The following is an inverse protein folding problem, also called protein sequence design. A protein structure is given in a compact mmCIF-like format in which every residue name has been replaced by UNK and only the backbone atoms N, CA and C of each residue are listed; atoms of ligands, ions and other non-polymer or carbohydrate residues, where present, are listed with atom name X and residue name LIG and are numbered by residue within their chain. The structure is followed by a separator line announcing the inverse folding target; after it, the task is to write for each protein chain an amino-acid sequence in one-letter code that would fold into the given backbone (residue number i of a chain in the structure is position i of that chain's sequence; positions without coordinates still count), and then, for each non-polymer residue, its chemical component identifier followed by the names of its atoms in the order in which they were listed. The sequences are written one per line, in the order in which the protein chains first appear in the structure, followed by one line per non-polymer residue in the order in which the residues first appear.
data_IF_675216252582
#
_entry.id   IF_675216252582
#
_cell.length_a   1.000
_cell.length_b   1.000
_cell.length_c   1.000
_cell.angle_alpha   90.00
_cell.angle_beta   90.00
_cell.angle_gamma   90.00
#
_symmetry.space_group_name_H-M   'P 1'
#
loop_
_entity.id
_entity.type
_entity.pdbx_description
1 polymer ?
#
# COMPACT_ATOMS: atom_id res chain seq x y z
N UNK A 1 3.82 5.23 -1.86
CA UNK A 1 3.09 5.42 -2.55
C UNK A 1 1.39 5.33 -2.05
N UNK A 2 0.99 4.59 -1.25
CA UNK A 2 -0.38 4.22 -0.88
C UNK A 2 -1.25 6.09 -0.65
N UNK A 3 -0.09 6.81 0.17
CA UNK A 3 -0.16 7.99 0.66
C UNK A 3 -1.10 8.94 -1.21
N UNK A 4 -0.08 8.76 -1.99
CA UNK A 4 -0.31 9.58 -3.13
C UNK A 4 -1.20 8.83 -3.86
N UNK A 5 -1.60 7.88 -3.71
CA UNK A 5 -2.95 6.68 -4.65
C UNK A 5 -4.27 7.19 -3.11
N UNK A 6 -4.16 8.02 -2.17
CA UNK A 6 -5.55 8.27 -1.75
C UNK A 6 -5.28 9.54 -1.92
N UNK A 7 -4.10 10.44 -2.30
CA UNK A 7 -4.71 11.47 -2.88
C UNK A 7 -5.15 11.58 -3.85
N UNK A 8 -4.67 10.61 -4.71
CA UNK A 8 -5.27 11.09 -5.93
C UNK A 8 -6.73 10.74 -6.37
N UNK A 9 -6.91 8.99 -6.27
CA UNK A 9 -7.73 8.45 -5.97
C UNK A 9 -9.13 8.40 -5.42
N UNK A 10 -8.68 9.17 -4.26
CA UNK A 10 -9.51 8.62 -2.59
C UNK A 10 -9.97 7.23 -2.40
N UNK A 11 -11.10 7.46 -1.53
CA UNK A 11 -11.24 6.03 -1.20
C UNK A 11 -11.73 5.03 -1.89
N UNK A 12 -11.45 5.28 -3.10
CA UNK A 12 -12.19 4.36 -4.62
C UNK A 12 -11.08 2.81 -4.71
N UNK A 13 -10.10 3.59 -4.38
CA UNK A 13 -9.01 1.76 -4.61
C UNK A 13 -9.18 1.13 -3.60
N UNK A 14 -9.83 1.54 -2.44
CA UNK A 14 -9.75 0.86 -0.78
C UNK A 14 -10.40 -0.09 -0.95
N UNK A 15 -10.98 -0.40 -1.41
CA UNK A 15 -11.62 -2.50 -1.87
C UNK A 15 -10.20 -3.29 -2.45
N UNK A 16 -8.95 -3.03 -2.87
CA UNK A 16 -7.97 -3.29 -3.05
C UNK A 16 -7.31 -3.63 -2.11
N UNK A 17 -7.23 -2.80 -1.33
CA UNK A 17 -6.30 -3.13 0.51
C UNK A 17 -6.39 -4.51 0.86
N UNK A 18 -8.37 -4.92 1.23
CA UNK A 18 -8.91 -6.01 2.02
C UNK A 18 -8.58 -7.15 0.78
N UNK A 19 -8.58 -7.18 -0.49
CA UNK A 19 -7.96 -8.35 -1.25
C UNK A 19 -6.52 -8.59 -1.38
N UNK A 20 -5.72 -7.58 -0.93
CA UNK A 20 -4.52 -7.79 -0.84
C UNK A 20 -3.88 -8.97 0.66
N UNK A 21 -4.59 -8.63 1.58
CA UNK A 21 -4.83 -9.31 3.07
C UNK A 21 -4.51 -10.60 2.42
N UNK A 22 -5.52 -11.48 1.63
CA UNK A 22 -5.10 -13.19 2.00
C UNK A 22 -4.34 -13.23 0.71
N UNK A 23 -3.86 -12.50 -0.75
CA UNK A 23 -2.77 -12.77 -1.03
C UNK A 23 -1.53 -12.45 -0.19
N UNK A 24 -1.53 -11.44 0.36
CA UNK A 24 0.13 -11.95 1.38
C UNK A 24 0.10 -13.09 2.46
N UNK A 25 -1.22 -13.24 3.01
CA UNK A 25 -1.06 -14.18 3.78
C UNK A 25 -0.85 -15.85 3.13
N UNK A 26 -1.61 -16.17 1.93
CA UNK A 26 -0.97 -16.85 0.88
C UNK A 26 0.49 -17.03 0.83
N UNK A 27 0.97 -16.03 0.52
CA UNK A 27 2.20 -16.05 -0.03
C UNK A 27 3.30 -16.40 0.94
N UNK A 28 3.49 -15.58 2.21
CA UNK A 28 4.03 -15.63 3.75
C UNK A 28 3.62 -17.12 3.97
N UNK A 29 3.09 -17.75 4.13
CA UNK A 29 2.58 -19.28 4.75
C UNK A 29 3.32 -20.21 3.49
N UNK A 30 3.62 -20.35 2.25
CA UNK A 30 4.25 -20.85 1.36
C UNK A 30 5.64 -20.54 1.36
N UNK A 31 6.10 -19.18 1.80
CA UNK A 31 7.30 -19.28 1.74
C UNK A 31 7.74 -19.79 3.34
N UNK A 32 7.31 -19.58 4.55
CA UNK A 32 7.65 -20.07 5.82
C UNK A 32 7.20 -21.51 5.60
N UNK A 33 6.33 -22.08 5.01
CA UNK A 33 6.46 -23.58 5.02
C UNK A 33 7.47 -24.31 4.09
N UNK A 34 7.72 -23.57 2.94
CA UNK A 34 9.12 -24.34 2.20
C UNK A 34 10.70 -23.76 3.13
N UNK A 35 10.30 -22.84 3.76
CA UNK A 35 11.40 -22.44 4.62
C UNK A 35 11.84 -23.76 6.05
N UNK A 36 10.89 -23.87 6.53
CA UNK A 36 10.49 -25.00 7.61
C UNK A 36 11.00 -26.21 6.96
N UNK A 37 10.59 -26.74 6.08
CA UNK A 37 10.88 -28.30 5.49
C UNK A 37 12.09 -28.08 4.68
N UNK A 38 12.62 -27.33 4.38
CA UNK A 38 13.94 -27.93 3.35
C UNK A 38 15.28 -27.51 4.19
N UNK A 39 14.56 -26.95 5.19
CA UNK A 39 15.89 -25.99 5.85
C UNK A 39 17.03 -26.02 5.55
N UNK A 40 17.09 -25.13 4.19
CA UNK A 40 17.64 -24.59 3.56
C UNK A 40 17.41 -23.37 2.88
N UNK A 41 17.79 -21.84 2.49
CA UNK A 41 17.04 -20.84 1.90
C UNK A 41 16.25 -21.54 0.75
N UNK A 42 15.44 -20.74 0.63
CA UNK A 42 14.52 -20.64 -1.34
C UNK A 42 15.59 -20.87 -2.05
N UNK A 43 17.26 -20.25 -2.21
CA UNK A 43 18.05 -19.83 -3.12
C UNK A 43 18.60 -21.42 -3.93
N UNK A 44 18.79 -22.29 -2.29
CA UNK A 44 19.33 -23.49 -2.81
C UNK A 44 18.40 -24.95 -3.66
N UNK A 45 17.16 -24.33 -3.05
CA UNK A 45 16.06 -24.97 -4.08
C UNK A 45 15.99 -25.04 -4.95
N UNK A 46 16.47 -23.48 -5.77
CA UNK A 46 16.27 -22.99 -6.74
C UNK A 46 17.17 -23.43 -7.80
N UNK A 47 18.35 -23.44 -7.13
CA UNK A 47 19.67 -24.29 -8.21
C UNK A 47 19.47 -25.46 -7.95
N UNK A 48 18.87 -26.38 -7.41
CA UNK A 48 18.57 -27.52 -7.23
C UNK A 48 17.53 -27.89 -8.40
N UNK A 49 16.74 -27.21 -8.67
CA UNK A 49 15.48 -27.32 -9.39
C UNK A 49 15.97 -27.02 -10.19
N UNK A 50 16.88 -25.82 -10.91
CA UNK A 50 16.41 -25.00 -12.26
C UNK A 50 17.46 -25.09 -12.56
N UNK A 51 18.90 -25.24 -12.08
CA UNK A 51 20.16 -25.31 -12.47
C UNK A 51 20.99 -24.08 -11.93
N UNK A 52 22.14 -23.90 -12.46
CA UNK A 52 23.12 -22.82 -11.91
C UNK A 52 23.05 -21.78 -12.76
N UNK A 53 22.44 -21.42 -13.80
CA UNK A 53 22.07 -20.56 -14.87
C UNK A 53 20.98 -19.58 -13.88
N UNK A 54 19.88 -20.32 -14.05
CA UNK A 54 18.71 -19.73 -13.25
C UNK A 54 18.35 -19.45 -12.01
N UNK A 55 19.52 -20.50 -11.28
CA UNK A 55 19.63 -19.83 -9.71
C UNK A 55 20.16 -18.62 -9.52
N UNK A 56 21.32 -18.36 -10.77
CA UNK A 56 22.16 -16.87 -10.64
C UNK A 56 21.13 -16.10 -10.68
N UNK A 57 20.61 -16.08 -11.73
CA UNK A 57 19.54 -15.21 -12.25
C UNK A 57 18.30 -14.58 -10.74
N UNK A 58 17.76 -15.29 -10.41
CA UNK A 58 17.03 -15.47 -9.29
C UNK A 58 17.86 -14.96 -7.91
N UNK A 59 19.22 -15.28 -7.40
CA UNK A 59 20.09 -14.49 -6.76
C UNK A 59 20.49 -12.77 -6.92
N UNK A 60 20.47 -12.62 -8.46
CA UNK A 60 20.51 -11.59 -9.17
C UNK A 60 19.10 -10.10 -8.41
N UNK A 61 18.81 -11.02 -8.98
CA UNK A 61 17.18 -10.32 -8.66
C UNK A 61 16.81 -9.96 -6.84
N UNK A 62 17.21 -10.97 -6.37
CA UNK A 62 17.30 -10.86 -4.86
C UNK A 62 18.20 -9.96 -4.39
N UNK A 63 19.34 -9.67 -4.80
CA UNK A 63 20.47 -8.81 -4.79
C UNK A 63 19.84 -7.33 -4.91
N UNK A 64 19.04 -7.38 -6.25
CA UNK A 64 18.64 -5.91 -7.02
C UNK A 64 17.44 -5.73 -6.05
N UNK A 65 16.37 -6.23 -6.16
CA UNK A 65 15.35 -5.72 -4.93
C UNK A 65 15.48 -5.62 -3.58
N UNK A 66 16.29 -6.40 -2.71
CA UNK A 66 17.05 -6.04 -1.80
C UNK A 66 17.95 -4.21 -1.67
N UNK A 67 18.71 -3.96 -2.51
CA UNK A 67 19.07 -2.98 -3.16
C UNK A 67 18.19 -1.88 -2.89
N UNK A 68 17.10 -2.21 -3.94
CA UNK A 68 16.33 -0.81 -3.99
C UNK A 68 15.50 -1.06 -3.10
N UNK A 69 15.07 -1.94 -1.90
CA UNK A 69 14.43 -1.44 -0.76
C UNK A 69 15.50 -0.85 -0.01
N UNK A 70 16.43 -1.02 0.37
CA UNK A 70 16.98 0.00 0.99
C UNK A 70 17.19 1.27 0.37
N UNK A 71 17.12 1.18 -0.81
CA UNK A 71 17.01 2.53 -1.61
C UNK A 71 15.70 3.28 -1.28
N UNK A 72 14.91 2.90 -1.47
CA UNK A 72 13.52 3.74 -0.86
C UNK A 72 13.24 3.50 0.88
N UNK A 73 14.10 2.74 1.63
CA UNK A 73 14.02 3.35 3.03
C UNK A 73 14.88 4.66 3.23
N UNK A 74 15.54 4.49 2.40
CA UNK A 74 16.24 5.70 2.40
C UNK A 74 16.01 7.20 2.28
N UNK A 75 15.29 6.66 1.03
CA UNK A 75 14.33 7.85 0.26
C UNK A 75 13.26 8.23 1.34
N UNK A 76 12.72 7.21 2.11
CA UNK A 76 11.70 7.80 2.92
C UNK A 76 12.43 8.65 4.22
N UNK A 77 13.70 8.56 4.90
CA UNK A 77 14.04 8.88 5.92
C UNK A 77 14.92 10.21 5.59
N UNK A 78 14.88 10.75 4.30
CA UNK A 78 15.11 12.44 3.73
C UNK A 78 14.45 12.94 3.89
N UNK A 79 12.54 12.36 3.31
CA UNK A 79 11.77 12.91 3.18
C UNK A 79 11.12 13.49 4.60
N UNK A 80 11.21 12.51 5.69
CA UNK A 80 10.74 12.42 6.74
C UNK A 80 11.84 13.32 7.71
N UNK A 81 13.28 13.44 7.32
CA UNK A 81 13.48 14.36 8.33
C UNK A 81 13.61 15.73 7.42
N UNK A 82 13.65 15.77 5.82
CA UNK A 82 13.62 17.14 5.44
C UNK A 82 12.72 18.20 5.65
N UNK A 83 11.05 17.25 6.35
CA UNK A 83 10.40 18.01 7.20
C UNK A 83 10.69 18.58 8.32
N UNK A 84 11.69 18.34 8.91
CA UNK A 84 12.26 18.93 10.22
C UNK A 84 13.36 19.70 9.51
N UNK A 85 13.40 20.34 8.33
CA UNK A 85 14.62 21.11 8.20
C UNK A 85 16.03 20.49 8.03
N UNK A 86 16.27 19.61 8.34
CA UNK A 86 17.77 18.40 8.36
C UNK A 86 18.01 18.14 6.61
N UNK A 87 18.91 18.71 6.35
CA UNK A 87 19.68 18.09 4.88
C UNK A 87 19.93 16.50 4.38
N UNK A 88 19.56 17.08 3.27
CA UNK A 88 19.80 14.83 2.86
C UNK A 88 21.27 14.32 2.80
N UNK A 89 22.19 15.39 2.41
CA UNK A 89 23.64 15.07 2.76
C UNK A 89 24.05 14.66 4.08
N UNK A 90 23.13 14.95 5.61
CA UNK A 90 23.14 14.61 6.87
C UNK A 90 22.30 13.54 6.92
N UNK A 91 21.62 13.56 6.84
CA UNK A 91 20.41 12.48 7.26
C UNK A 91 20.61 11.39 6.83
N UNK A 92 21.04 11.25 5.58
CA UNK A 92 21.03 9.52 4.65
C UNK A 92 22.23 8.73 5.31
N UNK A 93 23.73 9.57 5.75
CA UNK A 93 25.04 9.05 5.94
C UNK A 93 24.49 8.25 7.48
N UNK A 94 23.42 9.81 8.39
CA UNK A 94 23.57 9.31 9.67
C UNK A 94 22.82 7.89 9.87
N UNK A 95 21.31 7.77 9.18
CA UNK A 95 20.72 6.95 9.02
C UNK A 95 21.04 5.45 8.60
N UNK A 96 22.56 5.29 7.70
CA UNK A 96 23.18 4.43 7.11
C UNK A 96 23.64 3.77 8.55
N UNK A 97 24.35 4.63 9.00
CA UNK A 97 25.22 4.58 10.31
C UNK A 97 24.86 3.75 11.19
N UNK A 98 23.32 4.28 11.41
CA UNK A 98 22.54 3.96 12.71
C UNK A 98 22.16 2.65 12.61
N UNK A 99 22.04 2.53 10.74
CA UNK A 99 21.68 0.75 10.75
C UNK A 99 22.59 -0.23 10.63
N UNK A 100 23.65 0.16 10.32
CA UNK A 100 24.64 -0.50 10.43
C UNK A 100 25.12 -0.99 11.90
N UNK A 101 24.99 -0.11 13.02
CA UNK A 101 25.40 -0.34 14.05
C UNK A 101 24.67 -0.93 14.78
N UNK A 102 23.21 -0.97 14.24
CA UNK A 102 21.93 -1.51 15.40
C UNK A 102 22.09 -2.85 14.65
N UNK A 103 22.29 -3.24 13.24
CA UNK A 103 22.73 -4.18 12.80
C UNK A 103 23.80 -5.20 13.78
N UNK A 104 24.78 -4.64 13.26
CA UNK A 104 26.08 -5.00 13.85
C UNK A 104 26.22 -5.34 15.71
N UNK A 105 25.44 -4.84 16.35
CA UNK A 105 25.28 -4.85 17.80
C UNK A 105 24.31 -5.94 18.37
N UNK A 106 23.42 -6.69 17.40
CA UNK A 106 23.49 -8.20 17.09
C UNK A 106 22.72 -8.54 18.22
N UNK A 107 21.88 -8.16 19.25
CA UNK A 107 21.24 -8.67 20.40
C UNK A 107 20.02 -9.03 20.13
N UNK A 108 19.42 -10.19 20.07
CA UNK A 108 18.26 -10.72 19.28
C UNK A 108 17.16 -10.21 20.38
N UNK A 109 17.17 -9.75 21.48
CA UNK A 109 16.40 -9.52 22.64
C UNK A 109 16.45 -8.10 22.14
N UNK A 110 17.48 -7.04 21.94
CA UNK A 110 17.31 -5.23 21.35
C UNK A 110 16.49 -5.26 19.98
N UNK A 111 17.03 -6.50 19.21
CA UNK A 111 16.25 -5.90 17.89
C UNK A 111 14.77 -6.21 17.90
N UNK A 112 14.14 -7.43 18.63
CA UNK A 112 12.64 -7.32 18.92
C UNK A 112 12.17 -6.24 19.43
N UNK A 113 12.39 -5.90 20.79
CA UNK A 113 11.75 -4.94 20.95
C UNK A 113 12.10 -3.42 20.19
N UNK A 114 13.31 -3.32 19.59
CA UNK A 114 12.93 -1.86 18.79
C UNK A 114 12.07 -2.49 17.52
N UNK A 115 11.42 -3.49 17.10
CA UNK A 115 10.90 -4.04 15.83
C UNK A 115 9.29 -3.68 16.72
N UNK A 116 8.67 -4.04 18.17
CA UNK A 116 7.44 -3.88 18.75
C UNK A 116 7.46 -2.42 18.67
N UNK A 117 8.63 -1.42 18.97
CA UNK A 117 8.29 -0.15 18.72
C UNK A 117 8.27 0.57 18.20
N UNK A 118 9.03 0.12 16.94
CA UNK A 118 8.21 0.26 15.18
C UNK A 118 6.78 0.55 15.05
N UNK A 119 6.49 -1.28 15.25
CA UNK A 119 5.30 -1.20 14.96
C UNK A 119 4.25 -0.61 15.32
N UNK A 120 4.45 -0.14 17.22
CA UNK A 120 3.81 0.64 17.65
C UNK A 120 3.16 1.83 17.40
N UNK A 121 4.48 2.86 17.09
CA UNK A 121 4.59 4.04 16.29
C UNK A 121 3.95 3.89 14.79
N UNK A 122 3.96 3.07 14.37
CA UNK A 122 3.17 2.68 12.60
C UNK A 122 1.60 2.55 12.91
N UNK A 123 1.40 2.42 14.42
CA UNK A 123 -0.23 2.57 14.40
C UNK A 123 -0.69 3.84 15.28
N UNK A 124 0.39 4.77 15.44
CA UNK A 124 0.25 6.24 15.33
C UNK A 124 -0.67 7.07 14.39
N UNK A 125 -0.63 6.22 13.10
CA UNK A 125 -1.51 6.55 12.26
C UNK A 125 -3.11 6.64 12.33
N UNK A 126 -3.65 5.77 13.15
CA UNK A 126 -4.88 5.20 13.52
C UNK A 126 -5.60 6.82 14.36
N UNK A 127 -4.88 7.18 15.11
CA UNK A 127 -5.70 8.19 16.29
C UNK A 127 -5.65 9.29 15.21
N UNK A 128 -4.63 9.48 14.12
CA UNK A 128 -4.26 10.93 13.65
C UNK A 128 -5.46 11.10 12.35
N UNK A 129 -5.69 9.30 12.05
CA UNK A 129 -6.83 9.03 10.97
C UNK A 129 -8.17 9.55 11.81
N UNK A 130 -8.46 9.70 12.82
CA UNK A 130 -9.83 9.43 13.68
C UNK A 130 -9.90 11.08 13.87
N UNK A 131 -8.96 11.48 14.30
CA UNK A 131 -8.70 13.15 14.28
C UNK A 131 -9.16 13.71 13.32
N UNK A 132 -8.61 13.48 12.63
CA UNK A 132 -9.36 13.94 11.10
C UNK A 132 -10.63 13.92 10.53
N UNK A 133 -11.30 13.04 11.50
CA UNK A 133 -13.47 12.82 11.78
C UNK A 133 -13.62 12.36 10.42
N UNK A 134 -13.26 11.64 9.44
CA UNK A 134 -13.57 10.60 8.25
C UNK A 134 -15.17 10.33 8.13
N UNK A 135 -15.81 10.03 7.21
CA UNK A 135 -16.86 10.10 7.35
C UNK A 135 -16.95 8.34 7.11
N UNK A 136 -17.29 7.99 8.00
CA UNK A 136 -16.94 6.49 8.83
C UNK A 136 -17.91 5.75 7.46
N UNK A 137 -19.55 5.71 7.04
CA UNK A 137 -20.18 5.00 6.16
C UNK A 137 -19.55 4.81 4.75
N UNK A 138 -19.06 5.96 3.72
CA UNK A 138 -18.10 6.18 2.69
C UNK A 138 -17.00 4.73 3.04
N UNK A 139 -16.38 5.40 4.01
CA UNK A 139 -15.14 4.66 4.41
C UNK A 139 -15.14 3.12 4.46
N UNK A 140 -16.18 2.55 4.99
CA UNK A 140 -16.70 0.95 4.84
C UNK A 140 -17.12 0.52 3.68
N UNK A 141 -18.09 1.40 3.16
CA UNK A 141 -18.75 1.16 2.04
C UNK A 141 -17.59 1.06 0.82
N UNK A 142 -16.39 1.78 0.48
CA UNK A 142 -15.47 1.60 -0.45
C UNK A 142 -14.56 0.25 -0.25
N UNK A 143 -14.60 0.01 1.23
CA UNK A 143 -13.88 -1.58 1.63
C UNK A 143 -14.05 -2.51 0.91
N UNK A 144 -15.63 -2.45 0.35
CA UNK A 144 -16.25 -4.22 -0.22
C UNK A 144 -16.55 -3.51 -1.32
N UNK A 145 -17.07 -2.13 -2.13
CA UNK A 145 -17.61 -1.86 -3.17
C UNK A 145 -16.32 -1.32 -3.99
N UNK A 146 -16.34 -2.35 -4.91
CA UNK A 146 -15.47 -1.57 -6.22
C UNK A 146 -15.63 -0.33 -6.96
N UNK A 147 -14.87 0.38 -6.95
CA UNK A 147 -15.09 1.42 -7.83
C UNK A 147 -13.71 1.86 -8.38
N UNK A 148 -13.95 2.52 -9.53
CA UNK A 148 -12.30 3.47 -10.10
C UNK A 148 -13.09 4.76 -10.46
N UNK A 149 -12.08 6.02 -10.16
CA UNK A 149 -12.49 7.30 -10.99
C UNK A 149 -12.43 7.23 -11.89
N UNK A 150 -13.35 7.04 -12.91
CA UNK A 150 -13.28 6.44 -14.42
C UNK A 150 -13.81 5.06 -14.93
N UNK A 151 -14.40 4.55 -13.83
CA UNK A 151 -15.18 3.19 -14.16
C UNK A 151 -16.06 1.93 -13.34
N UNK A 152 -16.33 1.71 -13.92
CA UNK A 152 -17.71 0.44 -13.50
C UNK A 152 -18.79 1.00 -12.27
N UNK A 153 -18.86 2.25 -11.65
CA UNK A 153 -20.06 2.36 -10.78
C UNK A 153 -20.86 3.64 -11.91
N UNK A 154 -22.22 3.12 -12.17
CA UNK A 154 -23.01 4.61 -12.55
C UNK A 154 -23.02 5.74 -11.38
N UNK A 155 -23.27 6.41 -12.03
CA UNK A 155 -23.33 7.91 -11.12
C UNK A 155 -24.60 8.12 -10.68
N UNK A 156 -24.78 7.51 -9.15
CA UNK A 156 -25.36 7.88 -8.22
C UNK A 156 -25.34 8.98 -7.97
N UNK A 157 -25.83 10.05 -8.94
CA UNK A 157 -25.74 11.36 -8.69
C UNK A 157 -27.27 11.69 -8.81
N UNK A 158 -27.85 11.67 -7.15
CA UNK A 158 -29.28 11.70 -6.98
C UNK A 158 -28.60 13.18 -6.46
N UNK A 159 -28.21 14.46 -7.22
CA UNK A 159 -28.64 15.67 -6.51
C UNK A 159 -29.94 16.02 -5.71
N UNK A 160 -29.82 15.55 -4.60
CA UNK A 160 -30.50 16.49 -3.82
C UNK A 160 -31.44 18.09 -3.78
N UNK A 161 -31.67 18.43 -4.82
CA UNK A 161 -31.60 20.09 -5.40
C UNK A 161 -32.76 20.40 -4.40
N UNK A 162 -33.14 21.44 -3.57
CA UNK A 162 -34.53 21.54 -2.97
C UNK A 162 -34.69 22.72 -3.31
N UNK A 163 -35.38 22.41 -4.58
CA UNK A 163 -36.62 23.30 -5.52
C UNK A 163 -37.91 23.41 -4.59
N UNK A 164 -38.12 24.42 -3.66
CA UNK A 164 -39.66 25.01 -3.40
C UNK A 164 -40.65 24.74 -4.60
N UNK A 165 -41.81 24.09 -4.14
CA UNK A 165 -42.75 24.39 -4.87
C UNK A 165 -43.91 23.29 -5.85
N UNK A 166 -44.83 23.14 -5.13
CA UNK A 166 -45.76 22.22 -6.46
C UNK A 166 -45.55 21.22 -6.60
N UNK A 167 -46.86 20.77 -6.91
CA UNK A 167 -47.39 19.44 -7.36
C UNK A 167 -46.19 18.00 -8.00
N UNK A 168 -46.95 17.12 -6.89
CA UNK A 168 -47.15 15.33 -7.14
C UNK A 168 -46.98 14.97 -8.67
N UNK A 169 -45.76 14.35 -8.57
CA UNK A 169 -45.93 13.27 -9.75
C UNK A 169 -44.66 12.51 -9.38
N UNK A 170 -44.62 11.17 -9.49
CA UNK A 170 -43.28 9.84 -9.72
C UNK A 170 -42.41 10.44 -10.10
N UNK A 171 -41.06 10.22 -9.65
CA UNK A 171 -39.39 10.49 -10.24
C UNK A 171 -39.53 9.61 -12.14
N UNK A 172 -39.27 10.39 -12.88
CA UNK A 172 -39.20 9.44 -13.58
C UNK A 172 -37.48 9.90 -13.90
N UNK A 173 -36.70 8.63 -13.87
CA UNK A 173 -35.64 8.59 -14.30
C UNK A 173 -35.26 8.25 -15.64
N UNK A 174 -35.30 9.63 -16.84
CA UNK A 174 -34.43 9.45 -17.93
C UNK A 174 -33.49 9.22 -18.27
N UNK A 175 -32.82 8.33 -18.66
CA UNK A 175 -31.94 8.12 -19.77
C UNK A 175 -31.88 8.68 -20.68
N UNK A 176 -30.45 9.47 -20.26
CA UNK A 176 -30.46 10.10 -21.66
C UNK A 176 -28.95 9.72 -22.27
N UNK A 177 -29.16 8.74 -23.19
CA UNK A 177 -28.29 8.06 -24.21
C UNK A 177 -28.54 9.04 -24.96
N UNK A 178 -27.71 10.22 -25.18
CA UNK A 178 -27.18 10.97 -26.43
C UNK A 178 -26.16 10.00 -26.81
N UNK A 179 -26.00 9.10 -27.86
CA UNK A 179 -25.36 8.25 -28.70
C UNK A 179 -25.03 9.70 -29.71
N UNK A 180 -23.99 9.92 -29.80
CA UNK A 180 -24.09 10.56 -30.91
C UNK A 180 -23.29 10.36 -32.52
N UNK A 181 -24.29 9.37 -32.79
CA UNK A 181 -24.78 9.06 -33.66
C UNK A 181 -23.61 9.80 -35.18
N UNK A 182 -22.48 9.56 -35.69
CA UNK A 182 -21.54 9.75 -37.17
C UNK A 182 -23.01 9.84 -37.96
N UNK A 183 -22.43 10.76 -38.61
CA UNK A 183 -23.27 11.26 -40.27
C UNK A 183 -22.12 12.44 -40.92
N UNK A 184 -22.07 11.76 -41.94
CA UNK A 184 -21.13 12.69 -42.75
C UNK A 184 -19.57 13.57 -42.70
#
# INVERSE_FOLDING_TARGET
TYAQAGQNFGLTLLWTLPLLIPVLIVNQEMVVRLGAVTGVGHARLINERFGKLWGAFSVGDLFILNFLTIATEFIGVSLALGYFGVSQYISVPVAAGLLVVMTATGSFRRWERFMFVFIAANFLVVPLAVYRHPAAGPFFAHMVVPGVRGGFTPPLSCSSSPSWGLRSHPGSCSSSSRISSTRE
#
